data_IF_277374494226
#
_entry.id   IF_277374494226
#
_cell.length_a   1.000
_cell.length_b   1.000
_cell.length_c   1.000
_cell.angle_alpha   90.00
_cell.angle_beta   90.00
_cell.angle_gamma   90.00
#
_symmetry.space_group_name_H-M   'P 1'
#
loop_
_entity.id
_entity.type
_entity.pdbx_description
1 polymer ?
#
# COMPACT_ATOMS: atom_id res chain seq x y z
N UNK A 1 21.10 -6.16 10.59
CA UNK A 1 21.64 -7.67 9.66
C UNK A 1 21.87 -7.57 7.90
N UNK A 2 22.51 -8.30 7.20
CA UNK A 2 22.92 -7.34 6.06
C UNK A 2 23.32 -9.00 5.64
N UNK A 3 21.91 -9.83 4.72
CA UNK A 3 22.31 -11.17 5.00
C UNK A 3 23.17 -11.00 3.39
N UNK A 4 23.67 -12.33 3.45
CA UNK A 4 23.92 -12.75 1.54
C UNK A 4 22.76 -13.37 0.76
N UNK A 5 21.95 -13.83 1.11
CA UNK A 5 20.97 -14.69 0.18
C UNK A 5 20.08 -14.87 0.77
N UNK A 6 18.32 -14.87 0.35
CA UNK A 6 17.46 -15.03 0.65
C UNK A 6 16.66 -16.42 0.02
N UNK A 7 16.04 -17.12 1.25
CA UNK A 7 15.34 -18.45 1.12
C UNK A 7 14.18 -18.67 1.43
N UNK A 8 13.43 -17.61 0.06
CA UNK A 8 11.86 -17.48 0.55
C UNK A 8 11.28 -18.69 0.82
N UNK A 9 9.71 -19.23 1.09
CA UNK A 9 8.93 -19.91 1.30
C UNK A 9 8.35 -20.40 -0.34
N UNK A 10 8.67 -19.80 -1.27
CA UNK A 10 7.90 -19.97 -2.83
C UNK A 10 9.32 -19.52 -3.46
N UNK A 11 9.40 -20.34 -5.02
CA UNK A 11 10.72 -19.53 -5.87
C UNK A 11 12.43 -19.60 -5.26
N UNK A 12 12.81 -19.68 -6.53
CA UNK A 12 14.49 -19.92 -5.66
C UNK A 12 15.40 -18.84 -5.08
N UNK A 13 16.53 -19.65 -4.14
CA UNK A 13 16.48 -18.53 -3.50
C UNK A 13 16.89 -17.08 -4.07
N UNK A 14 17.06 -15.78 -3.53
CA UNK A 14 17.41 -14.97 -4.32
C UNK A 14 18.98 -14.25 -3.56
N UNK A 15 20.30 -13.87 -4.58
CA UNK A 15 21.24 -14.29 -4.33
C UNK A 15 21.74 -12.50 -4.01
N UNK A 16 20.93 -11.64 -4.62
CA UNK A 16 20.79 -10.39 -4.23
C UNK A 16 19.83 -10.08 -3.28
N UNK A 17 20.50 -10.53 -1.64
CA UNK A 17 19.30 -9.96 -0.86
C UNK A 17 19.07 -8.50 -0.25
N UNK A 18 19.73 -8.05 -0.51
CA UNK A 18 19.79 -6.58 -0.04
C UNK A 18 18.84 -5.67 -1.27
N UNK A 19 19.52 -5.56 -2.47
CA UNK A 19 18.58 -5.44 -3.43
C UNK A 19 17.53 -5.56 -3.52
N UNK A 20 16.79 -7.20 -3.02
CA UNK A 20 15.35 -7.47 -3.12
C UNK A 20 15.03 -6.69 -2.17
N UNK A 21 15.52 -6.83 -0.87
CA UNK A 21 15.03 -6.05 0.35
C UNK A 21 14.48 -4.76 -0.03
N UNK A 22 15.66 -3.64 -0.77
CA UNK A 22 15.39 -2.26 -1.02
C UNK A 22 14.51 -2.49 -2.41
N UNK A 23 13.60 -2.86 -3.20
CA UNK A 23 13.16 -3.04 -3.96
C UNK A 23 11.73 -2.95 -3.80
N UNK A 24 11.65 -3.77 -2.51
CA UNK A 24 10.02 -4.21 -1.62
C UNK A 24 10.24 -2.93 -1.22
N UNK A 25 10.90 -2.79 -0.37
CA UNK A 25 10.78 -1.39 0.86
C UNK A 25 9.96 0.19 -0.35
N UNK A 26 10.97 0.54 -1.35
CA UNK A 26 10.39 0.88 -2.40
C UNK A 26 9.30 1.47 -2.90
N UNK A 27 9.26 -0.08 -3.77
CA UNK A 27 8.00 -0.38 -3.90
C UNK A 27 6.62 0.02 -3.07
N UNK A 28 6.70 -0.13 -1.70
CA UNK A 28 5.88 -0.45 -0.55
C UNK A 28 5.93 0.92 -0.28
N UNK A 29 6.55 2.32 -0.63
CA UNK A 29 6.95 3.13 0.27
C UNK A 29 6.07 4.47 -0.58
N UNK A 30 6.49 3.79 -2.59
CA UNK A 30 6.03 4.32 -3.83
C UNK A 30 4.12 4.16 -3.54
N UNK A 31 3.41 3.31 -3.09
CA UNK A 31 2.35 2.99 -3.39
C UNK A 31 1.82 3.85 -1.99
N UNK A 32 2.59 4.02 -0.59
CA UNK A 32 2.12 4.82 0.21
C UNK A 32 1.57 6.25 0.00
N UNK A 33 2.56 6.70 -1.20
CA UNK A 33 3.04 8.18 -0.82
C UNK A 33 1.77 8.16 -2.11
N UNK A 34 1.48 6.91 -3.50
CA UNK A 34 0.44 7.61 -3.86
C UNK A 34 -0.89 7.52 -3.55
N UNK A 35 -1.17 6.78 -2.22
CA UNK A 35 -2.50 6.29 -1.56
C UNK A 35 -2.66 7.96 -0.87
N UNK A 36 -1.36 8.45 -0.46
CA UNK A 36 -1.41 9.79 0.80
C UNK A 36 -1.93 10.82 -0.30
N UNK A 37 -1.57 10.83 -1.66
CA UNK A 37 -1.74 11.60 -2.75
C UNK A 37 -2.89 11.82 -2.99
N UNK A 38 -3.81 10.68 -3.09
CA UNK A 38 -5.01 10.54 -3.40
C UNK A 38 -5.95 11.00 -2.28
N UNK A 39 -5.64 11.11 -0.83
CA UNK A 39 -6.11 11.22 -0.05
C UNK A 39 -6.22 12.68 0.55
N UNK A 40 -5.03 13.62 -0.30
CA UNK A 40 -4.94 15.13 -0.45
C UNK A 40 -5.62 15.57 -1.14
N UNK A 41 -5.82 14.73 -2.35
CA UNK A 41 -7.04 15.33 -3.57
C UNK A 41 -8.47 15.21 -3.09
N UNK A 42 -8.96 14.57 -1.79
CA UNK A 42 -10.45 14.38 -1.41
C UNK A 42 -10.69 13.37 -0.23
N UNK A 43 -10.90 13.56 0.48
CA UNK A 43 -11.38 11.84 1.22
C UNK A 43 -12.33 11.03 0.87
N UNK A 44 -12.52 9.28 0.97
CA UNK A 44 -13.03 8.53 0.25
C UNK A 44 -12.99 7.63 1.34
N UNK A 45 -13.91 6.32 0.75
CA UNK A 45 -13.71 5.45 1.82
C UNK A 45 -12.94 4.48 0.45
N UNK A 46 -12.43 3.13 1.11
CA UNK A 46 -11.05 2.04 0.87
C UNK A 46 -11.27 2.04 -0.07
N UNK A 47 -12.97 1.38 -0.74
CA UNK A 47 -13.48 0.67 -1.57
C UNK A 47 -13.04 1.90 -2.76
N UNK A 48 -13.47 3.50 -2.57
CA UNK A 48 -13.57 4.49 -3.96
C UNK A 48 -11.60 4.67 -3.89
N UNK A 49 -11.03 4.42 -2.53
CA UNK A 49 -9.87 5.05 -3.00
C UNK A 49 -8.52 3.77 -3.96
N UNK A 50 -9.28 2.93 -3.42
CA UNK A 50 -8.70 1.34 -4.12
C UNK A 50 -9.10 1.67 -5.71
N UNK A 51 -10.18 1.99 -6.07
CA UNK A 51 -10.48 2.07 -7.72
C UNK A 51 -9.73 3.16 -7.99
N UNK A 52 -9.49 4.48 -7.82
CA UNK A 52 -8.39 5.53 -8.23
C UNK A 52 -6.86 4.84 -8.01
N UNK A 53 -6.50 4.34 -7.28
CA UNK A 53 -5.38 3.69 -7.25
C UNK A 53 -4.95 2.50 -7.93
N UNK A 54 -5.81 1.71 -7.82
CA UNK A 54 -5.45 0.18 -8.82
C UNK A 54 -6.51 0.34 -9.84
N UNK A 55 -7.60 0.92 -10.20
CA UNK A 55 -8.73 0.80 -11.06
C UNK A 55 -7.89 0.53 -12.58
N UNK A 56 -6.86 1.45 -12.79
CA UNK A 56 -6.03 0.93 -14.47
C UNK A 56 -4.77 -0.39 -14.26
N UNK A 57 -4.90 -0.36 -13.31
CA UNK A 57 -3.59 -1.67 -12.99
C UNK A 57 -4.27 -2.95 -12.58
N UNK A 58 -5.39 -2.76 -12.12
CA UNK A 58 -6.21 -4.19 -11.64
C UNK A 58 -7.06 -4.37 -12.63
N UNK A 59 -7.77 -5.75 -13.09
CA UNK A 59 -8.69 -5.71 -13.18
C UNK A 59 -10.40 -6.27 -12.56
N UNK A 60 -11.37 -6.00 -12.70
CA UNK A 60 -12.65 -6.28 -11.91
C UNK A 60 -12.67 -7.15 -11.06
N UNK A 61 -12.07 -8.17 -10.87
CA UNK A 61 -11.73 -9.89 -10.03
C UNK A 61 -11.23 -9.09 -9.22
N UNK A 62 -10.33 -8.45 -9.22
CA UNK A 62 -9.14 -8.50 -8.43
C UNK A 62 -9.21 -7.23 -7.58
N UNK A 63 -10.64 -6.43 -7.54
CA UNK A 63 -10.38 -5.42 -7.19
C UNK A 63 -10.58 -5.44 -5.17
N UNK A 64 -11.69 -6.91 -4.58
CA UNK A 64 -11.59 -7.17 -3.48
C UNK A 64 -10.24 -7.23 -2.83
N UNK A 65 -9.34 -7.82 -3.52
CA UNK A 65 -8.11 -8.12 -3.23
C UNK A 65 -7.04 -6.89 -2.80
N UNK A 66 -7.12 -5.98 -3.63
CA UNK A 66 -6.62 -4.43 -3.90
C UNK A 66 -7.60 -3.52 -2.65
N UNK A 67 -8.62 -3.83 -2.34
CA UNK A 67 -8.98 -2.98 -1.50
C UNK A 67 -8.70 -3.70 0.17
N UNK A 68 -8.23 -5.02 0.40
CA UNK A 68 -7.47 -5.65 1.59
C UNK A 68 -6.23 -4.97 1.52
N UNK A 69 -5.47 -4.60 0.14
CA UNK A 69 -4.04 -4.28 0.37
C UNK A 69 -4.53 -2.59 0.59
N UNK A 70 -5.23 -2.34 0.37
CA UNK A 70 -5.81 -0.28 0.38
C UNK A 70 -5.90 -0.67 2.20
N UNK A 71 -6.47 -1.37 2.39
CA UNK A 71 -7.41 -1.14 3.81
C UNK A 71 -5.66 -1.24 4.94
N UNK A 72 -5.07 -2.19 4.88
CA UNK A 72 -3.62 -2.14 5.19
C UNK A 72 -2.68 -0.58 5.01
N UNK A 73 -2.97 -0.41 4.18
CA UNK A 73 -2.20 1.02 3.68
C UNK A 73 -2.52 2.19 4.79
N UNK A 74 -3.82 2.14 4.39
CA UNK A 74 -4.97 3.78 5.31
C UNK A 74 -4.58 3.33 6.86
N UNK A 75 -4.98 2.11 7.18
CA UNK A 75 -4.55 1.60 8.57
C UNK A 75 -2.83 1.76 8.99
N UNK A 76 -1.92 1.70 8.73
CA UNK A 76 -0.82 2.24 8.62
C UNK A 76 -0.56 3.77 8.53
N UNK A 77 -1.33 4.55 7.50
CA UNK A 77 -1.15 5.59 7.62
C UNK A 77 -1.61 6.54 8.64
N UNK A 78 -3.06 6.10 8.81
CA UNK A 78 -3.60 6.64 10.74
C UNK A 78 -2.70 5.96 11.54
N UNK A 79 -1.99 5.06 11.75
CA UNK A 79 -0.86 4.87 12.83
C UNK A 79 0.15 5.96 12.86
N UNK A 80 0.34 6.35 11.75
CA UNK A 80 1.52 7.13 11.41
C UNK A 80 1.28 8.67 11.84
N UNK A 81 -0.11 8.59 11.91
CA UNK A 81 -0.48 10.14 12.31
C UNK A 81 -0.83 10.97 10.90
N UNK A 82 -1.21 10.17 9.75
CA UNK A 82 -0.90 11.02 8.69
C UNK A 82 -2.09 10.76 7.88
N UNK A 83 -3.20 10.26 8.27
CA UNK A 83 -4.71 9.97 8.21
C UNK A 83 -5.48 9.79 9.24
N UNK A 84 -6.69 10.36 8.86
CA UNK A 84 -7.97 9.71 9.74
C UNK A 84 -9.03 9.33 9.52
N UNK A 85 -9.28 8.13 10.45
CA UNK A 85 -10.75 7.80 9.48
C UNK A 85 -12.24 8.97 10.32
N UNK A 86 -12.84 9.16 9.31
CA UNK A 86 -14.31 9.77 9.75
C UNK A 86 -15.71 9.11 9.31
N UNK A 87 -15.89 9.09 10.53
CA UNK A 87 -17.62 8.62 10.44
C UNK A 87 -17.41 7.07 10.06
N UNK A 88 -16.49 6.48 10.52
CA UNK A 88 -16.08 5.15 10.27
C UNK A 88 -16.25 4.36 9.63
N UNK A 89 -16.00 4.81 8.22
CA UNK A 89 -16.19 4.46 7.07
C UNK A 89 -15.25 5.21 5.62
N UNK A 90 -15.58 6.61 6.19
CA UNK A 90 -14.06 7.45 5.24
C UNK A 90 -13.04 7.38 5.82
N UNK A 91 -11.78 8.09 4.76
CA UNK A 91 -10.30 8.47 5.42
C UNK A 91 -10.41 10.13 4.71
N UNK A 92 -9.34 10.58 5.28
CA UNK A 92 -8.70 11.95 4.99
C UNK A 92 -7.43 12.38 5.21
N UNK A 93 -6.64 12.84 4.60
CA UNK A 93 -5.46 13.26 4.94
C UNK A 93 -5.49 14.25 6.04
N UNK A 94 -4.40 14.26 7.37
CA UNK A 94 -4.62 15.16 7.69
C UNK A 94 -3.46 15.93 7.13
N UNK A 95 -3.71 17.80 7.70
CA UNK A 95 -3.30 18.73 7.12
C UNK A 95 -1.30 18.77 7.59
#
# INVERSE_FOLDING_TARGET
>A
MNPAMLFPGHWDPVADAMGKLEEYRRHRLEREAQVLAELRRGRGTALELTRRVYGSEVGEDLIQAAEMTMRAHLQKLVDDGLVQEVGGEQFEALK
#
